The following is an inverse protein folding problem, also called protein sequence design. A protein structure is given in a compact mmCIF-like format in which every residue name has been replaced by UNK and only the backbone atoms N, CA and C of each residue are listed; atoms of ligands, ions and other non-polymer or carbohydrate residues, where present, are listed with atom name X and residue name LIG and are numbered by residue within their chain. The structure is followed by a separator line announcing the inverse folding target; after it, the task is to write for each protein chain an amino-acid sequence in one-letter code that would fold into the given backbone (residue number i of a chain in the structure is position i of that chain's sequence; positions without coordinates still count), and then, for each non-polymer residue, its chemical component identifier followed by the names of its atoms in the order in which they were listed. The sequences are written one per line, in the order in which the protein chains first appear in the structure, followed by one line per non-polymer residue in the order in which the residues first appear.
data_IF_591476240551
#
_entry.id   IF_591476240551
#
_cell.length_a   1.000
_cell.length_b   1.000
_cell.length_c   1.000
_cell.angle_alpha   90.00
_cell.angle_beta   90.00
_cell.angle_gamma   90.00
#
_symmetry.space_group_name_H-M   'P 1'
#
loop_
_entity.id
_entity.type
_entity.pdbx_description
1 polymer ?
#
# COMPACT_ATOMS: atom_id res chain seq x y z
N UNK A 1 -40.26 -75.78 -9.88
CA UNK A 1 -40.02 -76.89 -9.91
C UNK A 1 -38.69 -77.48 -10.86
N UNK A 2 -37.74 -78.00 -10.62
CA UNK A 2 -36.53 -78.33 -11.87
C UNK A 2 -35.89 -77.41 -12.12
N UNK A 3 -34.77 -77.02 -12.60
CA UNK A 3 -33.39 -77.60 -12.52
C UNK A 3 -32.92 -79.26 -13.20
N UNK A 4 -32.80 -79.06 -14.56
CA UNK A 4 -32.32 -80.68 -14.63
C UNK A 4 -31.18 -80.87 -15.82
N UNK A 5 -31.81 -80.11 -16.75
CA UNK A 5 -31.22 -80.06 -18.12
C UNK A 5 -30.17 -79.93 -18.71
N UNK A 6 -29.60 -78.69 -18.49
CA UNK A 6 -28.25 -77.66 -18.99
C UNK A 6 -26.78 -78.59 -19.10
N UNK A 7 -26.53 -79.58 -18.71
CA UNK A 7 -25.80 -80.40 -18.14
C UNK A 7 -24.90 -81.49 -18.72
N UNK A 8 -25.20 -81.24 -20.02
CA UNK A 8 -24.84 -83.01 -20.78
C UNK A 8 -23.91 -82.54 -21.72
N UNK A 9 -24.42 -81.55 -22.84
CA UNK A 9 -23.53 -81.26 -23.67
C UNK A 9 -22.24 -80.99 -23.87
N UNK A 10 -21.63 -79.81 -23.33
CA UNK A 10 -20.63 -79.02 -23.45
C UNK A 10 -19.55 -79.34 -23.11
N UNK A 11 -19.57 -80.54 -21.87
CA UNK A 11 -18.43 -81.85 -21.60
C UNK A 11 -17.65 -82.76 -22.40
N UNK A 12 -18.19 -82.49 -23.95
CA UNK A 12 -17.23 -83.35 -25.15
C UNK A 12 -16.77 -82.77 -26.37
N UNK A 13 -16.37 -81.71 -26.11
CA UNK A 13 -15.71 -80.66 -27.67
C UNK A 13 -14.25 -79.89 -27.44
N UNK A 14 -14.13 -79.86 -26.37
CA UNK A 14 -12.75 -79.36 -26.68
C UNK A 14 -11.37 -79.38 -25.09
N UNK A 15 -11.58 -81.25 -25.65
CA UNK A 15 -10.14 -81.62 -24.94
C UNK A 15 -9.28 -81.70 -26.10
N UNK A 16 -8.67 -80.79 -26.57
CA UNK A 16 -7.18 -80.81 -26.65
C UNK A 16 -6.74 -79.56 -27.26
N UNK A 17 -5.53 -79.60 -26.42
CA UNK A 17 -4.81 -78.62 -26.70
C UNK A 17 -3.96 -77.61 -25.61
N UNK A 18 -3.86 -78.04 -24.29
CA UNK A 18 -2.60 -77.36 -23.22
C UNK A 18 -2.54 -78.06 -22.17
N UNK A 19 -1.84 -79.88 -22.66
CA UNK A 19 -1.03 -80.46 -21.30
C UNK A 19 0.34 -79.63 -21.08
N UNK A 20 0.21 -79.25 -20.29
CA UNK A 20 1.57 -78.72 -19.30
C UNK A 20 0.81 -79.18 -17.34
N UNK A 21 1.61 -79.89 -17.02
CA UNK A 21 2.03 -80.22 -15.95
C UNK A 21 1.83 -78.71 -14.70
N UNK A 22 0.65 -79.41 -13.80
CA UNK A 22 0.22 -79.23 -12.23
C UNK A 22 1.83 -79.95 -11.56
N UNK A 23 2.63 -78.96 -11.54
CA UNK A 23 4.03 -79.18 -10.73
C UNK A 23 4.03 -78.72 -9.69
N UNK A 24 3.52 -80.08 -8.78
CA UNK A 24 3.30 -79.92 -7.42
C UNK A 24 4.67 -78.94 -6.96
N UNK A 25 4.56 -78.15 -6.24
CA UNK A 25 6.00 -77.35 -5.81
C UNK A 25 6.08 -78.30 -4.82
N UNK A 26 7.63 -79.09 -5.14
CA UNK A 26 8.02 -79.80 -4.64
C UNK A 26 8.53 -79.26 -3.28
N UNK A 27 7.98 -79.92 -2.25
CA UNK A 27 8.22 -79.73 -0.38
C UNK A 27 9.75 -78.77 -0.26
N UNK A 28 10.87 -79.32 -1.36
CA UNK A 28 12.11 -78.57 -1.31
C UNK A 28 11.93 -77.00 -1.86
N UNK A 29 11.11 -76.92 -2.90
CA UNK A 29 11.04 -75.47 -3.47
C UNK A 29 10.35 -74.46 -2.50
N UNK A 30 9.02 -74.63 -1.88
CA UNK A 30 8.60 -74.40 -1.03
C UNK A 30 9.69 -74.12 -0.33
N UNK A 31 10.09 -75.07 0.73
CA UNK A 31 11.38 -74.72 1.79
C UNK A 31 12.52 -73.38 1.41
N UNK A 32 12.98 -73.56 -0.13
CA UNK A 32 13.95 -72.35 -0.37
C UNK A 32 13.53 -70.85 -0.50
N UNK A 33 12.14 -71.26 -0.71
CA UNK A 33 11.14 -69.62 -1.31
C UNK A 33 11.19 -69.42 0.32
N UNK A 34 10.73 -69.97 1.08
CA UNK A 34 11.08 -69.28 2.69
C UNK A 34 11.87 -68.99 3.08
N UNK A 35 12.81 -69.97 2.99
CA UNK A 35 14.47 -69.68 3.60
C UNK A 35 15.01 -68.08 2.80
N UNK A 36 14.64 -67.67 1.39
CA UNK A 36 14.99 -66.83 0.81
C UNK A 36 13.82 -65.59 1.24
N UNK A 37 12.55 -65.59 1.73
CA UNK A 37 12.32 -64.42 1.82
C UNK A 37 12.39 -64.57 3.57
N UNK A 38 13.12 -65.51 4.16
CA UNK A 38 13.85 -64.69 5.33
C UNK A 38 14.87 -64.23 5.66
N UNK A 39 15.99 -64.63 4.55
CA UNK A 39 17.13 -63.69 4.56
C UNK A 39 16.62 -62.02 3.82
N UNK A 40 15.74 -61.71 3.50
CA UNK A 40 15.94 -60.54 2.31
C UNK A 40 14.75 -59.91 3.44
N UNK A 41 14.24 -60.38 4.44
CA UNK A 41 13.44 -59.87 5.59
C UNK A 41 14.61 -58.98 6.25
N UNK A 42 15.15 -60.42 6.67
CA UNK A 42 16.64 -59.76 7.64
C UNK A 42 17.34 -59.32 7.08
N UNK A 43 17.78 -58.61 6.04
CA UNK A 43 18.53 -57.51 5.56
C UNK A 43 17.58 -56.13 5.56
N UNK A 44 16.36 -56.45 4.75
CA UNK A 44 15.76 -55.12 4.93
C UNK A 44 15.27 -54.82 6.69
N UNK A 45 15.34 -55.61 7.40
CA UNK A 45 15.09 -55.02 8.83
C UNK A 45 16.32 -54.20 9.22
N UNK A 46 17.66 -55.27 8.93
CA UNK A 46 18.92 -54.85 9.12
C UNK A 46 18.44 -52.86 8.86
N UNK A 47 18.49 -53.16 7.79
CA UNK A 47 18.78 -51.99 6.89
C UNK A 47 17.56 -50.54 7.53
N UNK A 48 16.39 -50.96 7.65
CA UNK A 48 15.68 -50.02 8.42
C UNK A 48 15.88 -49.68 9.46
N UNK A 49 16.33 -51.01 10.77
CA UNK A 49 16.34 -50.59 11.88
C UNK A 49 18.08 -50.91 12.70
N UNK A 50 18.21 -51.64 12.11
CA UNK A 50 19.75 -51.72 12.50
C UNK A 50 20.94 -50.25 13.24
N UNK A 51 21.75 -50.49 13.83
CA UNK A 51 22.45 -49.85 14.46
C UNK A 51 22.74 -48.48 12.99
N UNK A 52 23.19 -48.94 12.17
CA UNK A 52 23.74 -48.03 10.58
C UNK A 52 22.30 -48.03 10.01
N UNK A 53 20.95 -48.27 10.48
CA UNK A 53 19.99 -47.99 9.55
C UNK A 53 19.34 -46.70 9.73
N UNK A 54 18.31 -46.96 8.68
CA UNK A 54 17.35 -45.57 8.61
C UNK A 54 17.03 -45.14 8.96
N UNK A 55 16.12 -45.38 10.31
CA UNK A 55 15.83 -44.99 11.71
C UNK A 55 16.51 -44.37 12.27
N UNK A 56 17.85 -44.94 12.92
CA UNK A 56 19.06 -44.55 13.42
C UNK A 56 19.69 -43.02 12.80
N UNK A 57 19.79 -43.22 12.00
CA UNK A 57 20.41 -41.75 11.25
C UNK A 57 19.01 -40.88 11.16
N UNK A 58 17.41 -41.26 10.68
CA UNK A 58 16.82 -40.24 10.85
C UNK A 58 16.79 -39.23 12.27
N UNK A 59 16.69 -40.14 13.42
CA UNK A 59 17.22 -39.92 14.92
C UNK A 59 18.29 -39.15 15.38
N UNK A 60 19.49 -39.23 14.34
CA UNK A 60 20.59 -38.92 14.73
C UNK A 60 20.00 -37.39 13.87
N UNK A 61 20.06 -37.65 12.40
CA UNK A 61 19.79 -35.82 11.92
C UNK A 61 18.95 -35.44 12.65
N UNK A 62 17.92 -35.76 13.04
CA UNK A 62 16.55 -34.62 14.11
C UNK A 62 17.45 -34.42 15.13
N UNK A 63 17.98 -35.01 15.99
CA UNK A 63 18.83 -34.80 17.16
C UNK A 63 20.07 -33.65 16.99
N UNK A 64 20.55 -33.64 15.89
CA UNK A 64 21.48 -32.68 15.19
C UNK A 64 20.71 -31.28 15.30
N UNK A 65 19.89 -31.45 14.43
CA UNK A 65 18.92 -30.01 14.17
C UNK A 65 18.21 -29.46 14.95
N UNK A 66 18.14 -30.42 16.10
CA UNK A 66 17.56 -29.50 17.39
C UNK A 66 18.38 -28.83 18.57
N UNK A 67 19.62 -29.61 18.61
CA UNK A 67 20.68 -29.43 19.27
C UNK A 67 21.33 -27.53 17.83
N UNK A 68 21.44 -28.72 16.82
CA UNK A 68 21.90 -26.66 16.14
C UNK A 68 20.44 -25.70 16.37
N UNK A 69 19.45 -26.13 16.16
CA UNK A 69 18.34 -25.03 16.62
C UNK A 69 18.12 -24.55 18.22
N UNK A 70 18.96 -25.23 19.07
CA UNK A 70 19.18 -24.73 20.55
C UNK A 70 20.11 -23.70 20.68
N UNK A 71 21.37 -24.03 20.06
CA UNK A 71 22.71 -23.35 19.90
C UNK A 71 22.19 -22.05 19.34
N UNK A 72 21.44 -21.92 17.85
CA UNK A 72 20.98 -21.00 17.48
C UNK A 72 20.26 -19.84 18.34
N UNK A 73 19.68 -20.35 18.83
CA UNK A 73 18.62 -19.51 19.91
C UNK A 73 19.40 -19.23 21.16
N UNK A 74 20.39 -20.09 21.78
CA UNK A 74 21.02 -19.70 23.27
C UNK A 74 21.80 -18.69 22.02
N UNK A 75 22.71 -18.68 21.26
CA UNK A 75 23.39 -17.34 20.11
C UNK A 75 22.47 -16.25 20.33
N UNK A 76 20.95 -16.23 20.25
CA UNK A 76 20.50 -15.14 19.77
C UNK A 76 19.27 -14.65 21.14
N UNK A 77 19.93 -15.28 22.08
CA UNK A 77 19.54 -15.00 23.46
C UNK A 77 20.78 -13.94 24.59
N UNK A 78 22.07 -14.49 23.73
CA UNK A 78 23.22 -14.10 24.13
C UNK A 78 23.64 -12.61 23.48
N UNK A 79 22.99 -12.31 22.10
CA UNK A 79 23.06 -11.28 21.19
C UNK A 79 21.51 -10.53 21.93
N UNK A 80 20.79 -11.07 22.19
CA UNK A 80 19.66 -10.34 23.10
C UNK A 80 20.59 -9.75 24.15
N UNK A 81 20.81 -10.59 25.13
CA UNK A 81 21.39 -9.87 26.16
C UNK A 81 22.53 -9.04 26.28
N UNK A 82 23.25 -8.80 25.23
CA UNK A 82 24.12 -7.94 24.64
C UNK A 82 23.92 -6.64 24.36
N UNK A 83 22.76 -6.77 23.73
CA UNK A 83 21.96 -5.62 22.90
C UNK A 83 21.63 -4.99 24.51
N UNK A 84 20.82 -5.28 25.30
CA UNK A 84 20.37 -5.20 25.74
C UNK A 84 20.89 -4.54 27.29
N UNK A 85 22.40 -5.05 27.37
CA UNK A 85 23.50 -4.09 28.41
C UNK A 85 24.26 -2.84 27.45
N UNK A 86 24.02 -3.57 26.20
CA UNK A 86 24.41 -1.79 25.42
C UNK A 86 23.27 -0.59 26.25
N UNK A 87 22.11 -1.25 25.69
CA UNK A 87 21.25 -0.35 25.87
C UNK A 87 21.35 0.24 27.41
N UNK A 88 21.11 -0.39 28.43
CA UNK A 88 21.38 -0.07 29.64
C UNK A 88 22.37 0.34 30.36
N UNK A 89 23.67 0.43 29.30
CA UNK A 89 24.96 0.61 30.27
C UNK A 89 25.51 2.17 29.26
N UNK A 90 24.18 2.96 28.24
CA UNK A 90 24.95 3.81 27.74
C UNK A 90 24.38 5.29 28.22
N UNK A 91 25.17 6.16 28.56
CA UNK A 91 25.41 7.42 29.01
C UNK A 91 24.61 7.56 26.82
N UNK A 92 24.05 8.46 27.55
CA UNK A 92 23.05 9.09 26.17
C UNK A 92 24.08 10.02 25.23
N UNK A 93 23.89 8.95 23.67
CA UNK A 93 24.61 9.50 22.95
C UNK A 93 24.24 10.37 21.69
N UNK A 94 24.59 11.46 21.22
CA UNK A 94 24.27 12.35 20.50
C UNK A 94 23.44 12.09 19.67
N UNK A 95 23.11 11.06 19.45
CA UNK A 95 22.15 10.16 17.77
C UNK A 95 20.49 9.80 18.97
N UNK A 96 20.40 9.52 20.51
CA UNK A 96 19.48 9.04 21.04
C UNK A 96 18.48 10.21 21.00
N UNK A 97 18.28 11.33 21.40
CA UNK A 97 17.79 12.59 20.92
C UNK A 97 17.23 12.85 19.42
N UNK A 98 17.79 11.87 18.71
CA UNK A 98 16.97 12.19 16.83
C UNK A 98 15.28 11.68 17.44
N UNK A 99 14.59 12.76 16.80
CA UNK A 99 13.19 12.54 16.65
C UNK A 99 12.50 10.91 16.42
N UNK A 100 13.38 11.00 15.33
CA UNK A 100 13.29 9.69 14.85
C UNK A 100 12.87 8.65 15.99
N UNK A 101 13.83 8.71 16.61
CA UNK A 101 14.19 7.24 17.50
C UNK A 101 13.02 7.17 18.97
N UNK A 102 12.08 8.41 18.96
CA UNK A 102 11.62 8.76 20.43
C UNK A 102 10.31 8.37 20.16
N UNK A 103 9.65 8.83 18.46
CA UNK A 103 8.34 8.97 18.01
C UNK A 103 7.88 7.80 17.49
N UNK A 104 6.47 7.26 17.85
CA UNK A 104 5.39 7.08 16.87
C UNK A 104 4.49 7.06 16.49
N UNK A 105 3.97 6.37 15.29
CA UNK A 105 3.15 6.68 14.76
C UNK A 105 1.94 7.78 15.21
N UNK A 106 0.86 8.79 15.62
CA UNK A 106 0.25 9.29 15.83
C UNK A 106 0.37 10.08 17.12
N UNK A 107 1.76 10.18 17.22
CA UNK A 107 1.96 11.24 18.54
C UNK A 107 1.84 12.84 18.46
N UNK A 108 1.42 13.31 19.00
CA UNK A 108 1.96 15.02 18.47
C UNK A 108 3.28 15.27 18.70
N UNK A 109 3.30 16.18 18.05
CA UNK A 109 4.28 17.05 17.87
C UNK A 109 4.03 18.78 17.84
N UNK A 110 4.81 19.06 18.72
CA UNK A 110 4.72 20.98 18.60
C UNK A 110 5.92 21.38 17.28
N UNK A 111 5.30 21.48 16.59
CA UNK A 111 5.99 22.02 15.35
C UNK A 111 5.05 23.47 14.84
N UNK A 112 5.76 24.60 14.53
CA UNK A 112 5.48 26.12 14.08
C UNK A 112 5.97 25.91 13.14
N UNK A 113 4.78 26.24 11.71
CA UNK A 113 5.47 27.05 11.04
C UNK A 113 5.18 28.54 10.50
N UNK A 114 6.41 28.26 9.65
CA UNK A 114 6.82 30.01 9.79
C UNK A 114 6.12 31.03 9.19
N UNK A 115 5.45 32.41 9.96
CA UNK A 115 4.56 33.64 9.46
C UNK A 115 4.66 33.35 7.73
N UNK A 116 3.69 33.17 6.91
CA UNK A 116 3.64 33.74 5.64
C UNK A 116 3.70 35.06 5.81
N UNK A 117 4.45 35.22 4.27
CA UNK A 117 4.27 36.91 4.00
C UNK A 117 3.14 37.57 3.23
N UNK A 118 2.62 38.59 3.51
CA UNK A 118 1.53 39.03 2.48
C UNK A 118 1.91 38.74 1.44
N UNK A 119 2.60 39.34 0.31
CA UNK A 119 3.46 38.66 -0.85
C UNK A 119 3.00 37.43 -1.57
N UNK A 120 3.68 36.44 -0.31
CA UNK A 120 3.54 35.31 -0.35
C UNK A 120 2.10 34.50 -0.78
N UNK A 121 1.65 35.27 0.04
CA UNK A 121 -0.21 34.71 0.28
C UNK A 121 -0.31 34.78 -0.72
N UNK A 122 -0.57 36.96 -1.55
CA UNK A 122 -0.84 37.01 -3.06
C UNK A 122 -0.32 36.58 -4.09
N UNK A 123 0.42 36.31 -3.90
CA UNK A 123 1.24 35.43 -4.97
C UNK A 123 0.84 33.92 -5.42
N UNK A 124 0.57 33.16 -4.21
CA UNK A 124 -0.10 31.95 -4.07
C UNK A 124 -1.52 32.47 -5.07
N UNK A 125 -2.28 33.21 -4.19
CA UNK A 125 -3.64 33.73 -4.55
C UNK A 125 -3.73 34.10 -6.13
N UNK A 126 -2.61 34.75 -6.40
CA UNK A 126 -2.67 34.71 -8.33
C UNK A 126 -2.38 33.90 -8.85
N UNK A 127 -1.62 32.88 -8.53
CA UNK A 127 -1.34 31.50 -9.58
C UNK A 127 -2.77 30.50 -9.08
N UNK A 128 -3.35 30.98 -7.68
CA UNK A 128 -4.78 29.97 -8.12
C UNK A 128 -5.76 30.35 -9.03
N UNK A 129 -5.95 31.41 -9.14
CA UNK A 129 -6.94 32.33 -9.99
C UNK A 129 -6.40 32.14 -10.92
N UNK A 130 -5.55 31.94 -11.68
CA UNK A 130 -4.98 31.92 -13.01
C UNK A 130 -4.94 30.22 -13.46
N UNK A 131 -4.56 29.89 -12.52
CA UNK A 131 -4.27 28.10 -13.05
C UNK A 131 -5.17 26.92 -12.56
N UNK A 132 -6.09 27.31 -11.39
CA UNK A 132 -7.14 26.47 -10.55
C UNK A 132 -8.43 26.04 -11.51
N UNK A 133 -8.68 27.14 -12.65
CA UNK A 133 -9.88 27.41 -13.55
C UNK A 133 -11.05 27.82 -12.46
N UNK A 134 -10.61 28.42 -11.69
CA UNK A 134 -11.38 29.36 -10.27
C UNK A 134 -10.95 30.51 -9.84
N UNK A 135 -11.78 31.53 -10.08
CA UNK A 135 -11.97 32.73 -9.68
C UNK A 135 -11.94 33.15 -7.76
N UNK A 136 -12.91 32.21 -7.58
CA UNK A 136 -13.42 31.87 -6.00
C UNK A 136 -12.48 31.47 -4.83
N UNK A 137 -11.11 31.54 -5.48
CA UNK A 137 -9.61 31.31 -4.65
C UNK A 137 -8.99 32.82 -4.39
N UNK A 138 -9.34 33.13 -2.76
CA UNK A 138 -9.24 34.88 -2.42
C UNK A 138 -8.42 34.45 -1.26
N UNK A 139 -7.67 35.88 -0.36
CA UNK A 139 -7.44 36.05 0.94
C UNK A 139 -9.02 35.96 1.84
N UNK A 140 -9.77 35.71 1.66
CA UNK A 140 -10.92 35.31 2.21
C UNK A 140 -11.64 33.69 2.58
N UNK A 141 -11.20 33.13 2.16
CA UNK A 141 -11.26 31.96 1.58
C UNK A 141 -10.09 30.85 2.20
N UNK A 142 -8.94 31.70 2.10
CA UNK A 142 -7.67 30.84 2.32
C UNK A 142 -6.67 32.01 3.14
N UNK A 143 -6.80 31.57 4.26
CA UNK A 143 -5.40 31.99 4.93
C UNK A 143 -4.66 31.09 5.63
N UNK A 144 -3.26 31.43 6.26
CA UNK A 144 -2.59 30.39 6.87
C UNK A 144 -2.88 30.41 8.23
N UNK A 145 -3.47 28.97 8.51
CA UNK A 145 -4.11 28.24 10.22
C UNK A 145 -2.78 28.72 10.40
N UNK A 146 -2.64 29.20 11.96
CA UNK A 146 -1.57 29.14 12.89
C UNK A 146 -1.99 27.87 14.40
N UNK A 147 -2.85 27.64 14.85
CA UNK A 147 -3.91 26.82 15.47
C UNK A 147 -3.96 25.39 14.96
N UNK A 148 -3.60 24.66 13.82
CA UNK A 148 -3.14 23.41 13.31
C UNK A 148 -1.95 22.63 14.86
N UNK A 149 -2.51 21.43 15.20
CA UNK A 149 -1.64 20.39 15.76
C UNK A 149 -1.28 19.36 14.58
N UNK A 150 -0.10 18.97 15.06
CA UNK A 150 0.62 18.02 13.88
C UNK A 150 0.67 16.06 14.98
N UNK A 151 0.56 15.67 13.81
CA UNK A 151 0.90 14.28 13.97
C UNK A 151 1.51 13.41 13.41
N UNK A 152 2.52 12.70 14.02
CA UNK A 152 3.51 12.02 13.44
C UNK A 152 2.64 10.82 12.74
N UNK A 153 2.97 11.05 11.02
CA UNK A 153 2.39 10.05 10.33
C UNK A 153 3.08 8.70 9.51
N UNK A 154 4.22 8.85 10.02
CA UNK A 154 5.18 7.53 9.91
C UNK A 154 6.54 8.23 9.38
N UNK A 155 7.55 7.71 9.13
CA UNK A 155 8.87 7.75 9.16
C UNK A 155 9.14 6.82 7.24
N UNK A 156 9.50 7.86 7.08
CA UNK A 156 10.23 7.61 5.16
C UNK A 156 11.71 8.10 4.72
N UNK A 157 12.28 7.21 4.10
CA UNK A 157 13.45 7.66 3.94
C UNK A 157 14.56 8.64 5.16
N UNK A 158 14.39 7.76 6.38
CA UNK A 158 15.04 8.52 7.61
C UNK A 158 14.42 9.55 8.28
N UNK A 159 13.53 9.94 7.66
CA UNK A 159 13.04 11.06 8.15
C UNK A 159 11.43 11.36 8.23
N UNK A 160 11.19 11.82 9.81
CA UNK A 160 9.70 12.00 10.38
C UNK A 160 9.20 12.64 8.88
N UNK A 161 7.94 12.24 9.29
CA UNK A 161 6.35 13.00 8.31
C UNK A 161 5.16 13.34 9.28
N UNK A 162 4.92 14.84 9.14
CA UNK A 162 4.07 14.56 10.13
C UNK A 162 3.17 14.98 9.11
N UNK A 163 1.68 14.70 9.99
CA UNK A 163 0.04 15.11 9.11
C UNK A 163 -0.23 16.22 10.01
N UNK A 164 -1.36 17.03 9.40
CA UNK A 164 -2.44 17.90 10.51
C UNK A 164 -2.99 17.04 11.12
N UNK A 165 -3.66 16.97 12.20
CA UNK A 165 -4.27 16.72 12.91
C UNK A 165 -5.68 16.59 12.75
N UNK A 166 -6.57 17.57 11.73
CA UNK A 166 -7.52 18.05 11.29
C UNK A 166 -7.15 18.36 9.79
N UNK A 167 -7.88 18.17 8.74
CA UNK A 167 -7.72 19.16 7.77
C UNK A 167 -7.95 20.88 7.49
N UNK A 168 -7.47 21.71 7.06
CA UNK A 168 -7.85 22.90 7.07
C UNK A 168 -9.23 23.20 7.34
N UNK A 169 -9.57 24.16 7.97
CA UNK A 169 -10.71 24.96 7.56
C UNK A 169 -10.46 26.31 6.15
N UNK A 170 -10.07 26.77 6.06
CA UNK A 170 -9.53 27.42 4.58
C UNK A 170 -9.57 25.96 3.09
N UNK A 171 -10.25 26.42 2.01
CA UNK A 171 -10.65 25.51 1.15
C UNK A 171 -9.87 26.30 -0.52
N UNK A 172 -9.68 25.15 -0.77
CA UNK A 172 -9.63 25.81 -2.53
C UNK A 172 -10.30 25.27 -3.37
N UNK A 173 -10.67 26.06 -4.53
CA UNK A 173 -12.02 25.47 -5.52
C UNK A 173 -10.94 25.60 -6.56
N UNK A 174 -11.13 23.98 -6.88
CA UNK A 174 -10.72 23.47 -8.33
C UNK A 174 -11.81 23.37 -9.73
N UNK A 175 -11.69 23.70 -10.90
CA UNK A 175 -12.73 23.52 -11.80
C UNK A 175 -11.83 23.68 -13.46
N UNK A 176 -12.79 22.44 -13.96
CA UNK A 176 -12.28 21.73 -15.20
C UNK A 176 -10.97 21.80 -15.36
N UNK A 177 -10.45 21.39 -17.10
CA UNK A 177 -9.49 21.19 -17.40
C UNK A 177 -8.12 21.82 -16.50
N UNK A 178 -8.13 23.24 -16.04
CA UNK A 178 -7.09 23.65 -15.66
C UNK A 178 -6.97 23.49 -14.16
N UNK A 179 -8.03 23.22 -13.54
CA UNK A 179 -8.81 22.61 -12.33
C UNK A 179 -7.80 20.81 -12.27
N UNK A 180 -7.94 20.26 -13.22
CA UNK A 180 -7.46 18.73 -13.13
C UNK A 180 -5.59 19.20 -13.50
N UNK A 181 -5.56 19.75 -14.96
CA UNK A 181 -4.42 19.99 -15.18
C UNK A 181 -3.08 20.13 -14.01
N UNK A 182 -3.65 20.81 -12.89
CA UNK A 182 -2.87 22.01 -12.32
C UNK A 182 -3.04 21.31 -10.10
N UNK A 183 -4.08 20.75 -10.26
CA UNK A 183 -4.72 20.44 -8.90
C UNK A 183 -3.20 19.97 -8.28
N UNK A 184 -2.41 18.99 -8.43
CA UNK A 184 -1.64 18.50 -7.38
C UNK A 184 -0.16 19.26 -7.38
N UNK A 185 -0.06 20.53 -8.46
CA UNK A 185 0.86 21.29 -8.57
C UNK A 185 0.29 22.45 -6.98
N UNK A 186 -0.48 22.92 -7.43
CA UNK A 186 -1.06 23.94 -7.01
C UNK A 186 -1.48 23.38 -5.08
N UNK A 187 -1.85 22.13 -4.99
CA UNK A 187 -2.50 21.88 -3.32
C UNK A 187 -0.92 21.50 -2.80
N UNK A 188 -0.12 21.28 -3.38
CA UNK A 188 1.24 20.83 -2.96
C UNK A 188 1.98 22.15 -2.52
N UNK A 189 1.78 23.29 -3.71
CA UNK A 189 2.44 24.77 -3.23
C UNK A 189 1.86 26.06 -2.25
N UNK A 190 0.32 25.46 -1.90
CA UNK A 190 -0.21 26.18 -1.09
C UNK A 190 0.16 25.44 0.49
N UNK A 191 0.03 24.26 0.30
CA UNK A 191 1.07 23.78 1.20
C UNK A 191 2.24 24.59 1.92
N UNK A 192 3.12 24.36 1.08
CA UNK A 192 4.59 24.97 1.33
C UNK A 192 4.54 26.17 1.32
N UNK A 193 3.93 26.90 0.88
CA UNK A 193 3.39 28.54 1.52
C UNK A 193 3.23 28.54 2.60
N UNK A 194 2.20 28.13 2.82
CA UNK A 194 1.21 28.66 4.35
C UNK A 194 2.10 27.51 5.42
N UNK A 195 2.93 26.73 5.75
CA UNK A 195 2.98 25.56 6.14
C UNK A 195 4.27 25.10 6.54
N UNK A 196 5.68 25.72 5.23
CA UNK A 196 6.80 25.45 5.97
C UNK A 196 7.65 26.32 7.10
N UNK A 197 8.31 25.70 7.21
CA UNK A 197 9.92 26.15 8.28
C UNK A 197 10.58 25.80 8.00
N UNK A 198 11.99 26.19 8.99
CA UNK A 198 13.86 25.84 8.70
C UNK A 198 13.65 24.75 9.51
N UNK A 199 12.71 23.68 10.19
CA UNK A 199 12.84 22.61 9.94
C UNK A 199 12.07 21.25 9.27
N UNK A 200 11.48 22.06 8.24
CA UNK A 200 11.14 20.99 7.12
C UNK A 200 11.84 20.95 6.02
N UNK A 201 12.19 20.12 5.39
CA UNK A 201 12.76 19.21 3.99
C UNK A 201 12.03 19.62 3.13
N UNK A 202 10.66 19.32 3.55
CA UNK A 202 9.47 19.12 2.19
C UNK A 202 8.13 19.47 3.02
N UNK A 203 7.49 20.02 2.10
CA UNK A 203 5.73 20.48 2.52
C UNK A 203 5.21 20.21 1.44
N UNK A 204 3.38 19.53 1.66
CA UNK A 204 3.20 19.09 0.58
C UNK A 204 2.07 18.70 0.98
N UNK A 205 0.48 18.50 0.14
CA UNK A 205 -0.72 18.19 0.40
C UNK A 205 -0.87 16.45 0.39
N UNK A 206 -1.27 15.78 1.19
CA UNK A 206 -1.71 14.38 1.54
C UNK A 206 -1.96 14.01 0.14
N UNK A 207 -1.13 12.38 -0.13
CA UNK A 207 -1.25 12.14 -1.30
C UNK A 207 -1.70 10.89 -1.26
N UNK A 208 -2.31 10.00 -2.47
CA UNK A 208 -3.16 8.40 -2.57
C UNK A 208 -2.43 7.59 -1.64
N UNK A 209 -1.12 7.99 -1.77
CA UNK A 209 -0.31 6.78 -2.11
C UNK A 209 0.35 6.68 -0.21
N UNK A 210 -0.30 7.70 0.49
CA UNK A 210 0.09 7.90 1.91
C UNK A 210 -1.01 6.75 2.59
N UNK A 211 -2.26 7.00 1.62
CA UNK A 211 -3.40 6.07 2.20
C UNK A 211 -2.70 4.78 1.88
N UNK A 212 -2.50 4.44 0.32
CA UNK A 212 -2.67 3.13 0.05
C UNK A 212 -1.14 2.01 0.40
N UNK A 213 -0.21 3.15 0.52
CA UNK A 213 0.96 2.59 1.22
C UNK A 213 0.65 2.09 2.79
N UNK A 214 -0.31 2.31 3.55
CA UNK A 214 -1.25 2.04 4.82
C UNK A 214 -2.43 0.79 4.35
N UNK A 215 -2.74 0.86 3.29
CA UNK A 215 -3.89 -0.13 3.34
C UNK A 215 -3.03 -1.88 3.21
N UNK A 216 -3.82 -2.78 3.64
CA UNK A 216 -4.04 -4.48 3.68
C UNK A 216 -4.10 -4.75 2.26
N UNK A 217 -5.00 -4.19 1.54
CA UNK A 217 -5.50 -4.19 -0.17
C UNK A 217 -4.73 -3.53 -0.59
N UNK A 218 -3.80 -4.56 -1.38
CA UNK A 218 -2.64 -3.69 -2.69
C UNK A 218 -3.28 -3.87 -3.92
N UNK A 219 -4.48 -5.04 -4.33
CA UNK A 219 -5.19 -5.40 -5.96
C UNK A 219 -5.89 -4.48 -5.76
N UNK A 220 -6.03 -3.31 -6.24
CA UNK A 220 -7.39 -1.80 -6.46
C UNK A 220 -8.25 -2.60 -7.51
N UNK A 221 -7.92 -3.26 -8.17
CA UNK A 221 -9.20 -3.99 -8.97
C UNK A 221 -10.18 -4.82 -8.59
N UNK A 222 -9.52 -5.49 -7.20
CA UNK A 222 -10.39 -6.20 -6.41
C UNK A 222 -11.86 -5.65 -5.23
N UNK A 223 -11.38 -3.99 -6.07
CA UNK A 223 -12.60 -3.51 -5.66
C UNK A 223 -13.09 -2.38 -6.37
N UNK A 224 -12.76 -1.89 -7.31
CA UNK A 224 -13.10 -1.96 -8.81
C UNK A 224 -12.83 -2.81 -10.03
N UNK A 225 -13.49 -3.47 -10.70
CA UNK A 225 -13.09 -4.00 -11.46
C UNK A 225 -12.26 -3.83 -13.00
N UNK A 226 -12.70 -2.85 -12.91
CA UNK A 226 -12.36 -1.87 -14.38
C UNK A 226 -10.82 -1.16 -13.92
N UNK A 227 -10.65 -1.65 -13.17
CA UNK A 227 -9.14 -0.61 -12.31
C UNK A 227 -7.90 -1.19 -13.08
N UNK A 228 -7.13 -0.42 -14.00
CA UNK A 228 -5.83 -0.38 -14.41
C UNK A 228 -6.12 -0.76 -16.31
N UNK A 229 -7.88 -0.95 -16.63
CA UNK A 229 -8.13 -1.17 -17.87
C UNK A 229 -7.90 -0.19 -18.80
N UNK A 230 -8.04 -0.13 -20.03
CA UNK A 230 -8.32 0.70 -20.74
C UNK A 230 -9.10 0.97 -21.93
N UNK A 231 -9.66 2.29 -22.34
CA UNK A 231 -11.03 2.26 -22.64
C UNK A 231 -10.57 3.53 -23.95
N UNK A 232 -11.32 2.99 -25.62
CA UNK A 232 -11.12 4.20 -26.10
C UNK A 232 -12.19 4.31 -26.65
N UNK A 233 -12.23 5.60 -26.13
CA UNK A 233 -14.03 6.74 -25.80
C UNK A 233 -14.51 7.15 -27.20
N UNK A 234 -15.76 7.91 -27.37
CA UNK A 234 -16.19 7.87 -28.47
C UNK A 234 -16.67 9.47 -28.00
N UNK A 235 -16.41 10.37 -27.03
CA UNK A 235 -16.05 12.00 -26.61
C UNK A 235 -14.62 11.74 -26.34
N UNK A 236 -13.87 12.88 -26.83
CA UNK A 236 -12.26 12.98 -27.15
C UNK A 236 -11.73 14.17 -26.97
N UNK A 237 -12.57 14.58 -25.38
CA UNK A 237 -12.10 16.11 -25.04
C UNK A 237 -10.94 15.25 -24.30
N UNK A 238 -9.99 16.52 -23.94
CA UNK A 238 -9.23 15.94 -23.05
C UNK A 238 -8.33 17.28 -21.76
N UNK A 239 -7.37 17.05 -20.56
CA UNK A 239 -6.82 17.90 -20.24
C UNK A 239 -5.53 17.97 -20.58
N UNK A 240 -4.46 19.14 -20.85
CA UNK A 240 -3.44 18.83 -21.60
C UNK A 240 -2.53 17.82 -20.37
N UNK A 241 -2.43 17.84 -18.99
CA UNK A 241 -1.88 16.86 -18.00
C UNK A 241 -1.59 15.28 -18.93
N UNK A 242 -2.97 15.06 -19.28
CA UNK A 242 -3.40 13.50 -19.32
C UNK A 242 -2.26 13.26 -20.17
N UNK A 243 -1.52 13.85 -21.71
CA UNK A 243 -0.96 13.57 -21.99
C UNK A 243 0.74 12.75 -21.53
N UNK A 244 0.86 13.73 -20.04
CA UNK A 244 2.30 13.15 -19.68
C UNK A 244 2.11 12.13 -18.71
N UNK A 245 0.78 11.84 -18.03
CA UNK A 245 0.30 10.77 -17.49
C UNK A 245 0.46 9.45 -17.71
N UNK A 246 1.53 8.62 -16.65
CA UNK A 246 2.03 7.38 -17.17
C UNK A 246 0.32 6.06 -17.39
N UNK A 247 0.15 5.54 -18.72
CA UNK A 247 -0.81 5.17 -18.95
C UNK A 247 -1.96 5.41 -19.84
N UNK A 248 -1.99 7.30 -20.48
CA UNK A 248 -2.81 7.42 -20.75
C UNK A 248 -2.69 8.31 -22.50
N UNK A 249 -3.06 8.48 -23.33
CA UNK A 249 -3.80 8.82 -24.45
C UNK A 249 -2.68 7.77 -25.40
N UNK A 250 -3.63 6.96 -25.83
CA UNK A 250 -3.18 5.72 -26.78
C UNK A 250 -2.45 4.37 -26.08
N UNK A 251 -1.76 4.95 -24.86
CA UNK A 251 -1.54 3.75 -23.85
C UNK A 251 -0.68 2.70 -24.59
N UNK A 252 0.29 2.63 -25.35
CA UNK A 252 1.37 1.85 -25.26
C UNK A 252 2.66 2.28 -24.71
N UNK A 253 2.17 2.96 -23.35
CA UNK A 253 3.22 3.86 -22.38
C UNK A 253 4.48 4.98 -22.70
N UNK A 254 3.74 6.19 -22.95
CA UNK A 254 4.71 7.23 -23.27
C UNK A 254 4.43 7.77 -22.52
N UNK A 255 3.29 7.97 -21.68
CA UNK A 255 3.50 8.84 -19.90
C UNK A 255 4.33 8.51 -19.06
N UNK A 256 5.11 9.54 -18.25
CA UNK A 256 5.89 9.01 -17.09
C UNK A 256 5.24 9.67 -15.56
N UNK A 257 4.27 10.63 -15.84
CA UNK A 257 4.23 11.09 -14.48
C UNK A 257 2.95 10.37 -13.79
N UNK A 258 2.92 10.43 -12.70
CA UNK A 258 2.39 9.46 -11.62
C UNK A 258 1.09 10.21 -11.59
N UNK A 259 -0.25 9.88 -10.63
CA UNK A 259 -1.14 10.42 -10.21
C UNK A 259 -1.05 11.52 -9.34
N UNK A 260 -0.31 11.57 -8.31
CA UNK A 260 0.43 12.73 -7.70
C UNK A 260 1.56 13.29 -7.90
N UNK A 261 1.90 13.13 -9.11
CA UNK A 261 3.01 14.56 -9.55
C UNK A 261 2.92 15.31 -10.02
N UNK A 262 3.43 16.22 -9.56
CA UNK A 262 3.32 17.85 -11.01
C UNK A 262 4.51 18.57 -10.41
N UNK A 263 6.04 18.82 -11.45
CA UNK A 263 6.41 20.21 -11.16
C UNK A 263 6.09 21.02 -11.68
N UNK A 264 5.26 21.03 -12.62
CA UNK A 264 5.22 22.17 -13.79
C UNK A 264 4.20 22.73 -13.74
N UNK A 265 3.42 24.02 -13.98
CA UNK A 265 2.06 24.55 -14.32
C UNK A 265 2.00 24.09 -15.69
N UNK A 266 0.65 23.85 -16.23
CA UNK A 266 0.23 23.87 -17.78
C UNK A 266 -1.04 24.92 -18.03
N UNK A 267 -0.81 25.61 -18.85
CA UNK A 267 -1.80 26.85 -19.16
C UNK A 267 -2.53 26.47 -20.30
N UNK A 268 -3.34 25.54 -20.10
CA UNK A 268 -4.16 25.48 -21.00
C UNK A 268 -5.31 26.35 -21.25
N UNK A 269 -5.43 27.22 -22.30
CA UNK A 269 -6.31 28.30 -22.78
C UNK A 269 -7.07 27.96 -24.16
N UNK A 270 -7.23 26.38 -24.20
CA UNK A 270 -8.21 25.64 -25.44
C UNK A 270 -8.40 24.33 -25.23
N UNK A 271 -9.53 24.09 -26.06
CA UNK A 271 -9.66 22.40 -25.36
C UNK A 271 -9.17 21.82 -26.41
N UNK A 272 -8.09 20.27 -25.94
CA UNK A 272 -7.78 20.04 -26.50
C UNK A 272 -8.45 18.36 -27.21
N UNK A 273 -8.54 17.58 -28.15
CA UNK A 273 -8.98 16.81 -29.15
C UNK A 273 -8.06 15.41 -29.35
N UNK A 274 -8.29 14.28 -29.12
CA UNK A 274 -7.52 13.48 -29.51
C UNK A 274 -8.50 12.07 -30.82
N UNK A 275 -7.65 11.74 -31.48
CA UNK A 275 -8.33 10.73 -31.88
C UNK A 275 -7.46 10.00 -32.78
N UNK A 276 -7.64 8.13 -32.01
CA UNK A 276 -8.18 8.08 -31.16
C UNK A 276 -8.02 8.35 -29.97
N UNK A 277 -8.93 8.95 -28.84
CA UNK A 277 -8.19 8.84 -27.26
C UNK A 277 -8.88 8.00 -26.79
N UNK A 278 -7.76 7.01 -26.00
CA UNK A 278 -7.52 6.04 -25.53
C UNK A 278 -6.93 6.25 -23.60
N UNK A 279 -7.64 5.84 -23.26
CA UNK A 279 -7.35 5.98 -21.44
C UNK A 279 -7.61 5.09 -20.46
N UNK A 280 -6.22 5.36 -19.57
CA UNK A 280 -6.55 3.66 -18.56
C UNK A 280 -7.42 4.53 -17.11
N UNK A 281 -8.07 3.38 -17.01
CA UNK A 281 -8.69 3.69 -15.65
C UNK A 281 -8.38 3.34 -13.99
N UNK A 282 -8.07 4.55 -13.74
CA UNK A 282 -7.31 5.18 -12.32
C UNK A 282 -8.38 5.17 -11.31
N UNK A 283 -9.62 5.64 -11.43
CA UNK A 283 -10.75 5.64 -10.33
C UNK A 283 -11.20 4.30 -9.42
N UNK A 284 -11.03 4.55 -8.12
CA UNK A 284 -11.21 3.23 -7.17
C UNK A 284 -11.69 3.66 -6.27
N UNK A 285 -12.75 3.49 -5.63
CA UNK A 285 -13.33 4.29 -4.48
C UNK A 285 -13.85 2.95 -3.04
N UNK A 286 -13.73 3.70 -1.67
CA UNK A 286 -13.82 2.46 -0.65
C UNK A 286 -14.25 3.04 0.12
N UNK A 287 -15.23 2.78 0.82
CA UNK A 287 -15.55 3.04 2.59
C UNK A 287 -14.62 2.61 3.30
N UNK A 288 -13.83 2.79 4.08
CA UNK A 288 -12.78 2.66 4.94
C UNK A 288 -13.44 2.35 6.03
N UNK A 289 -12.95 1.46 6.94
CA UNK A 289 -12.76 1.08 8.42
C UNK A 289 -11.33 0.91 9.01
N UNK A 290 -10.90 0.44 10.33
CA UNK A 290 -10.13 0.66 11.46
C UNK A 290 -9.77 -0.60 10.32
N UNK A 291 -10.37 -2.08 10.21
CA UNK A 291 -9.80 -2.90 9.57
C UNK A 291 -9.17 -3.26 8.30
N UNK A 292 -9.26 -1.90 7.54
CA UNK A 292 -8.89 -1.81 6.04
C UNK A 292 -7.18 -1.68 6.22
N UNK A 293 -6.45 -0.83 7.36
CA UNK A 293 -5.32 -0.46 7.19
C UNK A 293 -4.34 -1.83 7.93
N UNK A 294 -3.08 -1.78 8.06
CA UNK A 294 -2.57 -2.47 8.56
C UNK A 294 -2.11 -2.31 10.11
N UNK A 295 -2.16 -1.42 10.16
CA UNK A 295 -2.73 -0.44 11.58
C UNK A 295 -3.48 0.32 12.08
N UNK A 296 -4.67 0.40 12.84
CA UNK A 296 -5.84 0.75 12.99
C UNK A 296 -5.35 2.51 13.10
N UNK A 297 -4.59 3.15 13.49
CA UNK A 297 -3.94 4.55 14.03
C UNK A 297 -3.76 5.19 12.64
N UNK A 298 -3.79 4.84 11.56
CA UNK A 298 -4.04 4.94 10.02
C UNK A 298 -5.16 5.38 9.51
N UNK A 299 -6.18 4.65 10.52
CA UNK A 299 -8.10 5.45 10.10
C UNK A 299 -7.80 6.31 11.26
N UNK A 300 -7.43 6.06 12.19
CA UNK A 300 -7.75 7.80 12.94
C UNK A 300 -7.15 8.79 12.58
N UNK A 301 -5.94 8.47 11.93
CA UNK A 301 -4.91 9.83 11.26
C UNK A 301 -5.87 10.49 9.94
N UNK A 302 -5.85 9.80 9.31
CA UNK A 302 -6.69 9.70 7.72
C UNK A 302 -8.38 10.27 7.77
N UNK A 303 -9.20 9.99 8.72
CA UNK A 303 -10.66 9.60 9.04
C UNK A 303 -11.00 10.43 9.72
N UNK A 304 -10.72 9.65 11.03
CA UNK A 304 -11.24 10.13 12.21
C UNK A 304 -10.62 10.09 13.39
N UNK A 305 -10.55 10.85 14.18
CA UNK A 305 -9.95 11.12 15.38
C UNK A 305 -11.01 11.40 16.55
N UNK A 306 -12.55 10.63 16.47
CA UNK A 306 -13.13 11.45 17.78
C UNK A 306 -14.89 11.78 17.10
N UNK A 307 -14.57 12.34 15.64
CA UNK A 307 -15.75 13.40 14.84
C UNK A 307 -15.23 13.52 13.42
N UNK A 308 -16.04 13.07 12.61
CA UNK A 308 -15.66 12.76 10.91
C UNK A 308 -15.16 14.02 10.33
N UNK A 309 -14.27 14.19 9.37
CA UNK A 309 -13.41 15.10 9.44
C UNK A 309 -14.39 15.43 7.91
N UNK A 310 -13.68 17.26 8.03
CA UNK A 310 -14.17 17.71 6.58
C UNK A 310 -14.05 17.51 5.52
N UNK A 311 -14.73 17.23 4.41
CA UNK A 311 -13.72 16.50 3.32
C UNK A 311 -12.75 17.92 2.80
N UNK A 312 -11.60 16.94 1.95
CA UNK A 312 -10.40 17.41 1.89
C UNK A 312 -9.91 16.79 0.24
N UNK A 313 -9.34 17.73 -0.41
CA UNK A 313 -8.45 17.21 -1.50
C UNK A 313 -7.25 16.36 -0.88
N UNK A 314 -6.98 15.40 -1.85
CA UNK A 314 -5.72 14.51 -2.34
C UNK A 314 -4.82 15.68 -3.09
N UNK A 315 -3.92 15.57 -2.84
CA UNK A 315 -2.83 15.56 -4.37
C UNK A 315 -2.28 14.82 -5.15
N UNK A 316 -3.48 13.90 -5.47
CA UNK A 316 -3.92 13.04 -6.49
C UNK A 316 -4.89 12.80 -7.80
N UNK A 317 -4.55 12.98 -8.96
CA UNK A 317 -5.82 12.54 -10.03
C UNK A 317 -6.46 11.44 -10.26
N UNK A 318 -7.36 11.31 -10.69
CA UNK A 318 -7.92 10.09 -11.28
C UNK A 318 -8.96 10.45 -12.48
N UNK A 319 -9.08 8.78 -12.63
CA UNK A 319 -9.79 8.90 -14.23
C UNK A 319 -10.66 7.99 -13.94
N UNK A 320 -11.69 7.86 -14.54
CA UNK A 320 -13.04 6.87 -14.23
C UNK A 320 -13.06 7.07 -15.78
N UNK A 321 -13.55 6.15 -16.76
CA UNK A 321 -13.76 5.54 -17.73
C UNK A 321 -14.61 4.97 -18.30
N UNK A 322 -15.40 4.56 -19.25
CA UNK A 322 -15.86 3.36 -20.41
C UNK A 322 -15.73 4.00 -21.37
N UNK A 323 -16.54 2.79 -22.48
CA UNK A 323 -16.83 3.52 -23.90
C UNK A 323 -16.45 4.21 -24.69
N UNK A 324 -17.98 5.11 -23.89
CA UNK A 324 -18.42 6.89 -24.57
C UNK A 324 -17.62 7.49 -24.02
N UNK A 325 -17.43 7.93 -22.41
CA UNK A 325 -16.77 8.58 -22.49
C UNK A 325 -15.76 8.42 -20.79
N UNK A 326 -15.30 9.61 -20.29
CA UNK A 326 -13.97 9.71 -19.43
C UNK A 326 -14.43 10.72 -18.53
N UNK A 327 -14.27 10.84 -17.01
CA UNK A 327 -14.05 11.73 -16.17
C UNK A 327 -13.11 11.95 -15.64
N UNK A 328 -12.32 13.39 -15.39
CA UNK A 328 -11.03 13.41 -15.23
C UNK A 328 -11.36 14.22 -13.49
N UNK A 329 -11.03 13.13 -12.54
CA UNK A 329 -11.40 13.74 -11.61
C UNK A 329 -10.21 14.08 -10.52
N UNK A 330 -10.44 14.52 -9.37
CA UNK A 330 -9.09 14.87 -8.19
C UNK A 330 -9.58 14.01 -7.49
N UNK A 331 -8.58 13.21 -6.38
CA UNK A 331 -9.03 12.50 -5.13
C UNK A 331 -9.45 13.57 -4.09
N UNK A 332 -10.18 13.22 -3.05
CA UNK A 332 -10.56 13.57 -2.12
C UNK A 332 -11.05 12.37 -0.70
N UNK A 333 -11.07 12.94 0.34
CA UNK A 333 -11.57 12.37 1.18
C UNK A 333 -13.15 12.89 1.99
N UNK A 334 -13.91 11.92 1.85
CA UNK A 334 -15.26 12.15 2.42
C UNK A 334 -16.03 11.42 3.69
N UNK A 335 -16.41 11.88 5.15
CA UNK A 335 -16.67 10.93 6.00
C UNK A 335 -15.30 9.92 5.92
N UNK A 336 -16.11 8.75 5.76
CA UNK A 336 -14.91 7.28 5.16
C UNK A 336 -14.84 6.98 4.07
N UNK A 337 -15.30 7.65 3.30
CA UNK A 337 -15.04 7.24 1.99
C UNK A 337 -14.09 7.76 1.41
N UNK A 338 -12.85 7.42 0.35
CA UNK A 338 -11.88 7.63 -0.58
C UNK A 338 -12.77 7.83 -2.00
N UNK A 339 -12.76 8.60 -2.47
CA UNK A 339 -13.31 8.99 -3.74
C UNK A 339 -12.88 9.89 -4.55
N UNK A 340 -12.95 10.39 -5.64
CA UNK A 340 -12.45 11.38 -6.79
C UNK A 340 -13.95 12.12 -7.03
N UNK A 341 -13.64 13.79 -7.01
CA UNK A 341 -14.52 14.66 -7.74
C UNK A 341 -14.51 14.85 -9.34
N UNK A 342 -14.90 14.49 -10.21
CA UNK A 342 -15.29 15.03 -11.79
C UNK A 342 -14.04 16.75 -11.88
N UNK A 343 -13.17 17.02 -12.51
CA UNK A 343 -13.40 18.16 -12.56
C UNK A 343 -13.17 18.79 -14.05
N UNK A 344 -13.32 17.85 -15.16
CA UNK A 344 -13.76 17.88 -16.01
C UNK A 344 -13.75 16.65 -16.99
N UNK A 345 -14.33 16.58 -18.42
CA UNK A 345 -14.84 15.39 -19.18
C UNK A 345 -14.37 15.62 -20.30
N UNK A 346 -14.87 14.06 -21.19
CA UNK A 346 -14.23 13.75 -22.64
C UNK A 346 -15.33 14.73 -23.48
N UNK A 347 -16.75 15.30 -22.93
CA UNK A 347 -18.26 15.68 -23.03
C UNK A 347 -17.00 17.45 -23.63
N UNK A 348 -16.11 17.64 -22.99
CA UNK A 348 -15.65 19.41 -22.34
C UNK A 348 -17.14 19.58 -21.43
N UNK A 349 -17.11 19.55 -20.41
CA UNK A 349 -17.49 19.78 -19.37
C UNK A 349 -16.98 20.64 -18.23
N UNK A 350 -17.18 21.14 -17.72
CA UNK A 350 -16.22 21.91 -16.28
C UNK A 350 -17.37 22.10 -15.21
N UNK A 351 -16.58 21.08 -13.83
CA UNK A 351 -17.11 21.43 -12.57
C UNK A 351 -16.46 22.15 -11.71
N UNK A 352 -17.31 22.52 -11.21
CA UNK A 352 -16.61 23.13 -9.89
C UNK A 352 -16.49 22.52 -8.71
N UNK A 353 -15.75 22.22 -7.80
CA UNK A 353 -15.82 21.81 -6.37
C UNK A 353 -14.51 22.49 -5.46
N UNK A 354 -15.17 22.57 -4.93
CA UNK A 354 -14.45 23.58 -3.27
C UNK A 354 -14.34 22.31 -2.01
N UNK A 355 -12.75 22.39 -1.69
CA UNK A 355 -12.68 21.42 -0.52
C UNK A 355 -11.59 22.03 0.67
N UNK A 356 -11.46 21.47 1.48
CA UNK A 356 -10.35 21.74 2.53
C UNK A 356 -9.23 21.11 1.92
N UNK A 357 -7.80 20.86 2.69
CA UNK A 357 -6.74 20.21 2.23
C UNK A 357 -6.04 20.55 3.02
N UNK A 358 -4.79 18.93 3.42
CA UNK A 358 -4.21 18.53 4.18
C UNK A 358 -2.67 18.49 4.36
N UNK A 359 -2.19 19.40 4.92
CA UNK A 359 -0.89 19.70 4.96
C UNK A 359 -0.10 17.94 5.87
N UNK A 360 1.20 17.87 4.77
CA UNK A 360 1.87 16.62 5.28
C UNK A 360 3.64 17.25 5.25
N UNK A 361 4.19 17.59 6.37
CA UNK A 361 5.60 17.89 6.69
C UNK A 361 6.20 17.04 6.71
N UNK A 362 7.48 16.63 6.14
CA UNK A 362 8.80 15.83 6.19
C UNK A 362 9.49 17.13 6.72
N UNK A 363 9.85 16.45 8.13
CA UNK A 363 11.47 17.32 9.17
C UNK A 363 12.15 16.75 8.19
N UNK A 364 13.29 17.65 7.91
CA UNK A 364 14.68 17.52 7.74
C UNK A 364 15.39 16.02 9.08
N UNK A 365 16.29 15.80 8.83
CA UNK A 365 16.42 14.13 9.59
C UNK A 365 17.32 14.45 10.65
N UNK A 366 17.94 15.62 10.69
CA UNK A 366 18.30 15.90 11.95
C UNK A 366 17.87 16.65 13.09
N UNK A 367 16.59 16.58 12.71
CA UNK A 367 15.29 17.38 14.42
C UNK A 367 15.42 16.39 15.32
N UNK A 368 15.34 17.30 16.11
CA UNK A 368 15.42 16.41 17.94
C UNK A 368 14.84 16.81 18.86
N UNK A 369 14.60 15.87 19.61
CA UNK A 369 13.36 16.54 20.74
C UNK A 369 14.45 17.31 21.55
N UNK A 370 13.61 18.66 22.21
CA UNK A 370 14.00 19.64 23.30
C UNK A 370 13.53 19.05 24.67
N UNK A 371 14.44 18.41 25.40
CA UNK A 371 14.51 17.37 26.29
C UNK A 371 14.50 17.69 27.31
N UNK A 372 14.37 19.10 27.38
CA UNK A 372 14.25 19.91 28.80
C UNK A 372 12.78 20.59 28.53
N UNK A 373 11.58 20.86 27.62
CA UNK A 373 10.65 21.38 27.54
C UNK A 373 9.47 20.03 26.57
N UNK A 374 10.10 19.17 26.68
CA UNK A 374 8.86 18.24 25.57
C UNK A 374 7.87 17.55 26.44
N UNK A 375 7.01 17.32 26.42
CA UNK A 375 6.02 15.92 26.32
C UNK A 375 5.98 14.96 26.25
N UNK A 376 5.41 13.82 26.40
CA UNK A 376 4.82 12.26 26.06
C UNK A 376 4.44 12.35 24.54
N UNK A 377 3.98 13.39 23.52
CA UNK A 377 3.31 12.99 22.62
C UNK A 377 1.71 12.43 22.42
N UNK A 378 1.58 12.43 23.48
CA UNK A 378 0.14 11.57 24.04
C UNK A 378 -1.25 12.72 23.68
N UNK A 379 -0.89 13.95 23.50
CA UNK A 379 -2.22 14.75 23.28
C UNK A 379 -1.59 16.12 22.49
N UNK A 380 -2.29 17.29 22.30
CA UNK A 380 -1.64 18.07 21.57
C UNK A 380 -0.91 19.05 22.46
N UNK A 381 -1.50 18.86 23.83
CA UNK A 381 -0.97 19.74 25.14
C UNK A 381 0.29 19.06 25.59
N UNK A 382 0.37 17.48 25.54
CA UNK A 382 1.99 16.99 25.66
C UNK A 382 2.60 17.16 24.58
N UNK A 383 2.97 16.92 23.65
CA UNK A 383 3.26 17.27 22.07
C UNK A 383 4.70 17.09 22.49
N UNK A 384 5.64 16.55 21.91
CA UNK A 384 7.07 16.25 21.55
C UNK A 384 7.60 17.66 21.46
N UNK A 385 8.35 18.58 21.90
CA UNK A 385 8.83 19.68 21.69
C UNK A 385 10.19 19.80 21.09
N UNK A 386 10.45 20.35 19.60
CA UNK A 386 11.31 19.48 18.71
C UNK A 386 12.27 21.20 18.35
N UNK A 387 13.57 21.04 17.98
CA UNK A 387 14.69 22.11 17.67
C UNK A 387 15.26 21.00 16.41
#
# INVERSE_FOLDING_TARGET
MKNGELKIANDKLTHTMLANEKKGITLIALVITIVILLILAGISIATLSGDNGLFTSAKEAKRKTINAQNEENKILSEYLEEIDKNLAEGEEKEGDNLLINKVKVGDYIKYTPDTASTESINSMITELGTYSGSADNTTSTLTQETGLNWRVLDVKDGQVRLISELPTTSTITLRGYNGYNNAVYLLDKTCKTLYNSSLASNVQNVKIEDVQNKMKITDFSTIVSDYGKTFELSYKCYPSILAQEKGQLGNGTEGKLGLSEQTEIINQTETNRADPLTVKYTYWNKSMTNTDFKDAKYYELFINNGSDYSPYWMSSRSVYSNSYGAQFGLRYWWLSDVLSYNLYNSYGDSYPHTFAFRPIITLNSNVQIDTENSGDGTSPKSAYSIK
#
